data_IF_711013967683
#
_entry.id   IF_711013967683
#
_cell.length_a   1.000
_cell.length_b   1.000
_cell.length_c   1.000
_cell.angle_alpha   90.00
_cell.angle_beta   90.00
_cell.angle_gamma   90.00
#
_symmetry.space_group_name_H-M   'P 1'
#
loop_
_entity.id
_entity.type
_entity.pdbx_description
1 polymer ?
#
# COMPACT_ATOMS: atom_id res chain seq x y z
N UNK A 1 5.57 13.18 -13.27
CA UNK A 1 4.61 14.04 -14.09
C UNK A 1 5.42 14.17 -15.25
N UNK A 2 6.77 15.28 -15.63
CA UNK A 2 6.61 15.68 -17.02
C UNK A 2 7.41 14.53 -17.76
N UNK A 3 8.16 13.05 -17.31
CA UNK A 3 8.27 12.14 -18.09
C UNK A 3 6.83 11.15 -18.42
N UNK A 4 5.56 11.38 -18.12
CA UNK A 4 4.26 10.76 -18.37
C UNK A 4 3.72 11.43 -19.75
N UNK A 5 4.05 13.09 -19.66
CA UNK A 5 3.83 14.22 -20.39
C UNK A 5 4.39 13.74 -21.58
N UNK A 6 5.79 13.59 -21.70
CA UNK A 6 7.17 12.94 -22.54
C UNK A 6 6.20 11.79 -23.23
N UNK A 7 5.99 11.12 -22.35
CA UNK A 7 5.50 9.82 -22.95
C UNK A 7 4.03 9.58 -23.64
N UNK A 8 3.01 11.17 -23.52
CA UNK A 8 1.85 10.55 -24.64
C UNK A 8 0.75 9.73 -23.70
N UNK A 9 1.31 9.97 -22.15
CA UNK A 9 0.44 8.73 -21.70
C UNK A 9 0.18 9.11 -20.53
N UNK A 10 -0.19 11.13 -19.86
CA UNK A 10 -0.72 11.39 -19.14
C UNK A 10 -2.44 11.33 -19.32
N UNK A 11 -2.98 11.61 -20.58
CA UNK A 11 -4.08 11.86 -20.53
C UNK A 11 -4.89 10.30 -20.54
N UNK A 12 -3.86 9.04 -20.67
CA UNK A 12 -4.94 7.54 -20.44
C UNK A 12 -4.49 7.41 -19.09
N UNK A 13 -3.93 8.03 -17.85
CA UNK A 13 -3.03 7.64 -17.00
C UNK A 13 -3.95 8.30 -15.82
N UNK A 14 -4.43 9.95 -15.71
CA UNK A 14 -4.53 10.81 -15.15
C UNK A 14 -5.74 10.20 -14.08
N UNK A 15 -7.05 9.85 -14.63
CA UNK A 15 -7.44 9.30 -14.05
C UNK A 15 -7.49 8.16 -12.77
N UNK A 16 -6.87 7.02 -13.20
CA UNK A 16 -6.53 6.00 -12.58
C UNK A 16 -5.45 6.29 -11.66
N UNK A 17 -4.27 7.51 -11.82
CA UNK A 17 -3.21 7.62 -11.11
C UNK A 17 -3.94 8.43 -10.01
N UNK A 18 -5.30 9.09 -9.96
CA UNK A 18 -5.97 10.02 -9.29
C UNK A 18 -6.53 8.79 -8.33
N UNK A 19 -7.30 8.03 -8.56
CA UNK A 19 -7.59 7.10 -8.09
C UNK A 19 -6.92 6.26 -7.19
N UNK A 20 -6.09 5.43 -7.99
CA UNK A 20 -4.60 4.93 -7.08
C UNK A 20 -3.64 5.73 -6.01
N UNK A 21 -4.25 7.14 -5.75
CA UNK A 21 -3.87 7.85 -4.75
C UNK A 21 -2.39 7.98 -4.92
N UNK A 22 -1.75 8.03 -6.49
CA UNK A 22 -0.22 8.64 -7.25
C UNK A 22 0.63 7.35 -6.77
N UNK A 23 -0.41 5.68 -6.83
CA UNK A 23 0.36 4.70 -6.85
C UNK A 23 0.06 4.27 -8.05
N UNK A 24 1.88 4.04 -8.68
CA UNK A 24 1.95 4.02 -9.86
C UNK A 24 1.83 2.15 -10.31
N UNK A 25 2.05 1.62 -9.44
CA UNK A 25 2.08 -0.12 -9.10
C UNK A 25 0.70 -0.57 -9.66
N UNK A 26 -0.32 -0.01 -9.08
CA UNK A 26 -1.62 -0.53 -10.00
C UNK A 26 -2.13 -0.30 -11.46
N UNK A 27 -1.06 0.51 -12.71
CA UNK A 27 -1.31 1.08 -13.45
C UNK A 27 -0.28 0.21 -14.17
N UNK A 28 -0.95 -0.79 -15.20
CA UNK A 28 -0.49 -1.58 -16.01
C UNK A 28 0.41 -0.93 -17.53
N UNK A 29 -0.31 0.22 -17.83
CA UNK A 29 -0.29 0.49 -18.82
C UNK A 29 1.09 1.73 -19.17
N UNK A 30 2.01 1.90 -17.65
CA UNK A 30 3.35 2.72 -17.28
C UNK A 30 4.18 1.47 -17.64
N UNK A 31 5.02 2.40 -18.52
CA UNK A 31 6.53 1.41 -18.69
C UNK A 31 6.95 0.73 -16.99
N UNK A 32 7.93 -0.01 -16.66
CA UNK A 32 8.02 -0.82 -15.42
C UNK A 32 9.56 0.14 -14.93
N UNK A 33 10.02 0.77 -15.85
CA UNK A 33 11.25 1.48 -15.35
C UNK A 33 10.48 2.92 -14.80
N UNK A 34 9.16 3.71 -14.93
CA UNK A 34 9.00 4.32 -14.49
C UNK A 34 8.23 4.48 -12.86
N UNK A 35 7.72 2.60 -12.87
CA UNK A 35 6.98 2.39 -12.00
C UNK A 35 7.80 2.29 -10.85
N UNK A 36 9.35 1.83 -10.98
CA UNK A 36 10.30 1.11 -9.91
C UNK A 36 11.05 2.82 -9.61
N UNK A 37 10.96 3.50 -10.88
CA UNK A 37 11.69 5.08 -10.35
C UNK A 37 10.50 6.18 -9.06
N UNK A 38 9.30 5.98 -9.41
CA UNK A 38 8.28 6.75 -8.90
C UNK A 38 7.92 5.74 -7.89
N UNK A 39 8.15 5.61 -6.58
CA UNK A 39 7.50 4.38 -5.94
C UNK A 39 7.30 5.67 -5.16
N UNK A 40 6.10 4.75 -4.16
CA UNK A 40 5.53 6.10 -3.23
C UNK A 40 6.09 5.62 -1.38
N UNK A 41 6.00 6.69 -1.00
CA UNK A 41 6.81 6.48 0.61
C UNK A 41 6.54 5.00 1.03
N UNK A 42 5.08 4.29 1.33
CA UNK A 42 4.86 3.25 1.51
C UNK A 42 5.26 2.09 0.88
N UNK A 43 5.60 1.87 -0.39
CA UNK A 43 6.19 1.32 -0.90
C UNK A 43 7.62 0.26 -0.87
N UNK A 44 8.60 1.67 0.05
CA UNK A 44 9.86 1.52 0.73
C UNK A 44 9.69 0.68 1.64
N UNK A 45 10.20 -0.36 2.03
CA UNK A 45 10.49 -0.57 3.54
C UNK A 45 11.30 0.17 4.13
N UNK A 46 10.32 -0.05 5.35
CA UNK A 46 10.82 1.09 6.42
C UNK A 46 12.48 0.86 6.77
N UNK A 47 12.79 -0.38 6.78
CA UNK A 47 14.37 -0.81 7.25
C UNK A 47 15.04 -0.24 6.56
N UNK A 48 14.61 0.40 5.15
CA UNK A 48 15.75 1.07 4.34
C UNK A 48 16.30 2.53 4.75
N UNK A 49 14.73 3.24 4.87
CA UNK A 49 15.08 4.66 5.44
C UNK A 49 15.61 4.71 7.20
N UNK A 50 15.99 4.10 7.39
CA UNK A 50 16.89 3.49 8.79
C UNK A 50 18.46 3.30 8.16
N UNK A 51 18.50 2.81 6.92
CA UNK A 51 20.22 2.60 6.53
C UNK A 51 20.37 3.70 5.88
N UNK A 52 19.84 4.30 5.31
CA UNK A 52 19.79 5.79 4.78
C UNK A 52 20.17 6.36 5.73
N UNK A 53 19.19 6.57 7.20
CA UNK A 53 19.44 7.71 8.12
C UNK A 53 20.81 7.53 8.91
N UNK A 54 21.13 5.98 9.40
CA UNK A 54 21.97 5.65 9.81
C UNK A 54 23.60 6.23 9.08
N UNK A 55 23.86 6.58 7.62
CA UNK A 55 24.66 6.44 7.10
C UNK A 55 24.60 8.23 7.22
N UNK A 56 23.79 8.71 7.11
CA UNK A 56 23.89 10.31 6.88
C UNK A 56 23.70 11.10 8.57
N UNK A 57 23.80 10.30 9.51
CA UNK A 57 23.80 10.24 10.78
C UNK A 57 25.09 10.65 11.57
N UNK A 58 26.15 9.40 10.55
CA UNK A 58 27.92 9.68 10.98
C UNK A 58 28.10 10.95 10.89
N UNK A 59 27.36 11.87 10.18
CA UNK A 59 28.29 13.11 9.90
C UNK A 59 27.33 14.43 10.57
N UNK A 60 26.51 13.87 11.08
CA UNK A 60 25.18 14.95 12.12
C UNK A 60 25.55 14.97 13.35
N UNK A 61 26.01 16.11 13.88
CA UNK A 61 26.55 16.09 15.30
C UNK A 61 25.16 16.11 16.27
N UNK A 62 23.36 16.70 15.69
CA UNK A 62 22.51 16.45 16.33
C UNK A 62 21.96 15.44 15.79
N UNK A 63 19.97 15.33 15.96
CA UNK A 63 19.62 14.19 15.28
C UNK A 63 19.00 14.70 14.22
N UNK A 64 18.65 13.78 13.37
CA UNK A 64 17.92 13.97 12.15
C UNK A 64 16.28 13.58 12.31
N UNK A 65 15.36 14.66 11.86
CA UNK A 65 13.78 14.61 11.98
C UNK A 65 13.41 13.26 10.68
N UNK A 66 13.71 11.66 10.96
CA UNK A 66 13.26 10.96 10.30
C UNK A 66 11.89 10.23 10.41
N UNK A 67 11.38 10.57 9.50
CA UNK A 67 9.67 9.92 9.35
C UNK A 67 9.95 8.72 8.97
N UNK A 68 9.06 7.63 9.28
CA UNK A 68 8.72 6.04 9.04
C UNK A 68 7.57 5.96 8.59
N UNK A 69 7.53 5.21 7.71
CA UNK A 69 5.93 5.02 6.71
C UNK A 69 5.93 3.63 6.66
N UNK A 70 4.59 2.81 6.95
CA UNK A 70 4.04 1.23 7.23
C UNK A 70 3.06 1.45 6.54
N UNK A 71 3.09 0.14 5.44
CA UNK A 71 1.81 0.16 4.42
C UNK A 71 0.84 -1.02 5.43
N UNK A 72 1.65 -1.82 6.34
CA UNK A 72 0.96 -2.53 7.37
C UNK A 72 0.58 -1.86 8.68
N UNK A 73 -0.55 -2.55 9.46
CA UNK A 73 0.11 -2.37 11.19
C UNK A 73 0.63 -3.89 11.68
N UNK A 74 1.28 -4.13 11.39
CA UNK A 74 2.05 -5.34 11.61
C UNK A 74 2.99 -4.76 12.61
N UNK A 75 2.26 -5.11 14.09
CA UNK A 75 3.62 -5.13 15.34
C UNK A 75 4.61 -5.58 14.76
N UNK A 76 5.06 -6.13 14.70
CA UNK A 76 6.45 -7.49 14.47
C UNK A 76 7.37 -6.54 13.29
N UNK A 77 6.49 -6.33 12.50
CA UNK A 77 7.21 -5.17 11.43
C UNK A 77 7.65 -3.30 12.37
N UNK A 78 7.05 -3.18 12.77
CA UNK A 78 7.01 -1.99 13.72
C UNK A 78 8.35 -2.17 14.67
N UNK A 79 8.10 -3.23 15.55
CA UNK A 79 9.51 -3.82 16.39
C UNK A 79 10.49 -3.77 15.80
N UNK A 80 10.73 -4.55 15.15
CA UNK A 80 11.79 -4.96 13.75
C UNK A 80 12.72 -3.47 13.38
N UNK A 81 11.69 -2.63 12.74
CA UNK A 81 12.09 -1.15 12.38
C UNK A 81 13.08 -0.39 13.22
N UNK A 82 12.18 -0.46 14.44
CA UNK A 82 13.03 0.09 15.59
C UNK A 82 13.83 0.27 16.67
N UNK A 83 14.04 -1.48 16.51
CA UNK A 83 15.15 -2.07 17.00
C UNK A 83 16.27 -1.78 15.96
N UNK A 84 15.72 -1.78 14.94
CA UNK A 84 16.72 -1.87 13.83
C UNK A 84 17.16 -0.09 13.79
N UNK A 85 16.79 0.77 13.90
CA UNK A 85 16.97 2.35 14.38
C UNK A 85 17.80 2.18 15.42
N UNK A 86 17.70 1.69 16.53
CA UNK A 86 18.31 1.71 17.72
C UNK A 86 19.54 1.54 17.57
N UNK A 87 19.83 -0.26 16.81
CA UNK A 87 21.04 -0.91 16.75
C UNK A 87 21.94 0.17 16.07
N UNK A 88 21.54 0.47 14.62
CA UNK A 88 22.18 1.45 13.75
C UNK A 88 22.73 2.93 14.50
N UNK A 89 22.51 3.14 16.17
CA UNK A 89 22.77 4.26 16.42
C UNK A 89 21.99 5.49 15.93
N UNK A 90 20.86 5.34 15.55
CA UNK A 90 19.90 6.98 15.19
C UNK A 90 19.54 7.41 16.59
N UNK A 91 19.99 8.90 16.16
CA UNK A 91 19.41 9.44 17.70
C UNK A 91 18.17 10.09 17.97
N UNK A 92 17.26 10.21 16.83
CA UNK A 92 15.80 10.39 16.91
C UNK A 92 14.97 9.53 15.72
N UNK A 93 13.80 9.51 15.56
CA UNK A 93 12.71 9.06 14.97
C UNK A 93 11.93 10.10 15.26
N UNK A 94 11.09 10.61 13.99
CA UNK A 94 10.09 11.67 14.36
C UNK A 94 8.24 11.18 14.55
N UNK A 95 8.08 11.01 13.09
CA UNK A 95 6.64 10.49 12.91
C UNK A 95 6.65 9.17 12.26
N UNK A 96 5.66 8.05 12.75
CA UNK A 96 5.23 6.71 11.95
C UNK A 96 4.03 7.19 11.10
N UNK A 97 3.79 7.24 9.99
CA UNK A 97 2.85 7.23 9.05
C UNK A 97 2.27 6.11 8.84
N UNK A 98 1.05 5.52 9.15
CA UNK A 98 1.26 4.20 9.39
C UNK A 98 -0.50 4.13 7.87
N UNK A 99 -0.54 3.57 6.37
CA UNK A 99 -1.59 3.81 5.54
C UNK A 99 -2.74 3.70 6.04
N UNK A 100 -3.77 4.18 5.96
CA UNK A 100 -5.20 3.98 6.50
C UNK A 100 -5.62 2.61 5.77
N UNK A 101 -6.84 1.75 6.26
CA UNK A 101 -6.98 0.93 6.03
C UNK A 101 -8.46 0.81 4.97
N UNK A 102 -9.00 2.16 4.78
CA UNK A 102 -10.27 2.53 4.45
C UNK A 102 -9.81 3.64 3.94
N UNK A 103 -10.27 3.95 2.40
CA UNK A 103 -10.27 5.42 1.90
C UNK A 103 -11.51 6.07 1.50
N UNK A 104 -11.68 6.89 1.42
CA UNK A 104 -12.67 8.08 1.47
C UNK A 104 -12.86 8.45 -0.01
N UNK A 105 -13.48 8.17 -0.82
CA UNK A 105 -13.58 8.46 -2.25
C UNK A 105 -13.56 9.65 -2.68
N UNK A 106 -12.58 9.54 -3.68
CA UNK A 106 -12.87 11.14 -4.08
C UNK A 106 -13.26 11.43 -5.22
N UNK A 107 -14.09 13.24 -4.96
CA UNK A 107 -15.24 13.08 -5.55
C UNK A 107 -14.60 13.83 -6.80
N UNK A 108 -13.32 14.00 -7.65
CA UNK A 108 -12.71 14.22 -8.54
C UNK A 108 -12.77 13.55 -9.82
N UNK A 109 -13.19 11.81 -9.51
CA UNK A 109 -13.37 11.04 -10.60
C UNK A 109 -14.48 10.14 -10.30
N UNK A 110 -14.90 9.70 -11.62
CA UNK A 110 -16.03 8.86 -11.96
C UNK A 110 -15.76 7.70 -11.72
N UNK A 111 -15.61 7.00 -10.21
CA UNK A 111 -15.26 5.15 -9.69
C UNK A 111 -17.02 4.94 -9.42
N UNK A 112 -17.41 4.13 -10.71
CA UNK A 112 -18.99 3.19 -10.52
C UNK A 112 -18.68 2.25 -9.83
N UNK A 113 -18.45 2.21 -8.49
CA UNK A 113 -17.68 1.01 -7.19
C UNK A 113 -19.49 -0.17 -7.69
N UNK A 114 -20.65 0.50 -7.73
CA UNK A 114 -21.72 0.06 -7.86
C UNK A 114 -21.23 -1.54 -8.84
N UNK A 115 -20.47 -1.30 -9.82
CA UNK A 115 -20.09 -2.58 -10.58
C UNK A 115 -19.57 -3.54 -10.03
N UNK A 116 -18.58 -2.77 -9.08
CA UNK A 116 -17.52 -3.60 -8.18
C UNK A 116 -17.99 -4.11 -7.30
N UNK A 117 -18.84 -3.87 -6.30
CA UNK A 117 -19.72 -4.50 -4.95
C UNK A 117 -19.55 -6.03 -5.57
N UNK A 118 -18.83 -6.63 -4.33
CA UNK A 118 -18.74 -9.02 -4.39
C UNK A 118 -20.10 -8.20 -4.17
N UNK A 119 -21.03 -8.98 -5.09
CA UNK A 119 -22.23 -9.53 -5.10
C UNK A 119 -22.16 -10.85 -3.98
N UNK A 120 -23.23 -10.19 -2.59
CA UNK A 120 -23.15 -11.68 -1.69
C UNK A 120 -23.92 -13.31 -2.40
N UNK A 121 -23.07 -14.01 -2.89
CA UNK A 121 -23.37 -14.82 -3.40
C UNK A 121 -23.87 -15.87 -1.85
N UNK A 122 -24.81 -15.63 -1.60
CA UNK A 122 -25.62 -16.53 -0.59
C UNK A 122 -25.81 -17.67 -1.65
N UNK A 123 -25.03 -18.68 -1.53
CA UNK A 123 -25.59 -19.92 -2.25
C UNK A 123 -26.40 -20.38 -0.88
N UNK A 124 -28.25 -19.96 -1.30
CA UNK A 124 -28.97 -20.66 -0.38
C UNK A 124 -28.63 -22.29 -0.31
N UNK A 125 -28.35 -22.99 1.22
CA UNK A 125 -27.68 -24.28 1.50
C UNK A 125 -28.47 -24.89 0.40
N UNK A 126 -28.22 -25.57 -0.14
CA UNK A 126 -28.84 -26.96 -0.84
C UNK A 126 -29.77 -27.68 0.21
N UNK A 127 -31.16 -27.83 0.03
CA UNK A 127 -32.09 -28.41 0.77
C UNK A 127 -31.34 -29.94 0.86
N UNK A 128 -30.91 -29.96 1.29
CA UNK A 128 -30.82 -31.55 1.75
C UNK A 128 -31.90 -32.41 1.83
N UNK A 129 -32.83 -32.78 0.33
CA UNK A 129 -33.75 -33.76 0.91
C UNK A 129 -33.57 -35.06 0.84
N UNK A 130 -33.32 -35.20 2.32
CA UNK A 130 -33.45 -36.93 3.17
C UNK A 130 -34.11 -37.51 2.18
N UNK A 131 -34.08 -38.84 1.57
CA UNK A 131 -35.26 -39.48 0.93
C UNK A 131 -34.50 -40.81 2.20
N UNK A 132 -35.33 -40.71 2.81
CA UNK A 132 -35.09 -41.61 3.87
C UNK A 132 -35.42 -43.30 3.06
N UNK A 133 -34.68 -43.76 2.55
CA UNK A 133 -34.60 -45.02 2.15
C UNK A 133 -33.71 -45.95 2.90
N UNK A 134 -34.11 -45.80 4.03
CA UNK A 134 -33.10 -47.11 5.00
C UNK A 134 -34.38 -47.59 6.27
N UNK A 135 -35.60 -47.58 6.19
CA UNK A 135 -36.39 -48.33 6.87
C UNK A 135 -37.30 -49.21 6.09
N UNK A 136 -36.85 -50.09 5.65
CA UNK A 136 -37.53 -51.31 5.43
C UNK A 136 -36.34 -52.65 5.60
N UNK A 137 -36.73 -52.78 6.99
CA UNK A 137 -36.39 -54.35 7.68
C UNK A 137 -37.56 -55.34 7.88
#
# INVERSE_FOLDING_TARGET
MEQLLLGGLWERVRERLVEARGDLSEIEDVPQTLRDLHRTAYQIPPEDYVRVAAVAQKWVDQGISRNLYLQDRSLETMERTYLQAWRAGLKSTYYLFMAPRMYAEPSTVHVNKALRKLRWNLEEPQTCTVTCEACSS
#
